data_IF_149294649694
#
_entry.id   IF_149294649694
#
_cell.length_a   1.000
_cell.length_b   1.000
_cell.length_c   1.000
_cell.angle_alpha   90.00
_cell.angle_beta   90.00
_cell.angle_gamma   90.00
#
_symmetry.space_group_name_H-M   'P 1'
#
loop_
_entity.id
_entity.type
_entity.pdbx_description
1 polymer ?
#
# COMPACT_ATOMS: atom_id res chain seq x y z
N UNK A 1 -3.54 -20.45 0.90
CA UNK A 1 -3.13 -19.22 0.52
C UNK A 1 -1.69 -18.10 0.34
N UNK A 2 -0.56 -18.58 0.06
CA UNK A 2 0.62 -17.70 0.47
C UNK A 2 0.23 -16.72 -0.82
N UNK A 3 0.99 -15.91 -0.26
CA UNK A 3 1.19 -14.71 -1.60
C UNK A 3 2.58 -14.26 -1.31
N UNK A 4 2.90 -13.79 -3.07
CA UNK A 4 4.46 -13.21 -2.96
C UNK A 4 4.34 -11.72 -3.89
N UNK A 5 4.97 -10.72 -3.33
CA UNK A 5 5.56 -9.25 -4.12
C UNK A 5 5.83 -9.83 -5.52
N UNK A 6 5.44 -9.43 -6.73
CA UNK A 6 6.25 -9.70 -7.82
C UNK A 6 7.60 -9.00 -7.49
N UNK A 7 8.33 -10.20 -8.59
CA UNK A 7 9.95 -10.21 -8.89
C UNK A 7 10.50 -8.85 -9.35
N UNK A 8 11.33 -8.15 -9.61
CA UNK A 8 12.13 -6.91 -10.58
C UNK A 8 11.91 -7.38 -11.81
N UNK A 9 11.62 -8.89 -12.29
CA UNK A 9 11.83 -9.13 -13.74
C UNK A 9 10.54 -8.91 -14.43
N UNK A 10 9.62 -9.11 -13.56
CA UNK A 10 7.90 -9.57 -13.93
C UNK A 10 7.56 -8.21 -13.46
N UNK A 11 7.78 -7.34 -12.63
CA UNK A 11 7.74 -5.81 -13.10
C UNK A 11 7.96 -4.81 -13.80
N UNK A 12 9.40 -5.26 -14.71
CA UNK A 12 9.97 -5.26 -16.02
C UNK A 12 8.87 -5.50 -17.18
N UNK A 13 9.05 -6.82 -17.12
CA UNK A 13 7.74 -7.42 -17.90
C UNK A 13 6.70 -6.85 -18.37
N UNK A 14 6.21 -6.63 -17.20
CA UNK A 14 5.09 -5.88 -16.93
C UNK A 14 4.83 -4.23 -18.17
N UNK A 15 5.60 -3.77 -17.46
CA UNK A 15 5.58 -2.53 -17.75
C UNK A 15 5.91 -2.08 -19.36
N UNK A 16 6.96 -2.97 -19.96
CA UNK A 16 7.24 -3.33 -20.99
C UNK A 16 6.17 -3.79 -22.29
N UNK A 17 5.77 -5.00 -21.80
CA UNK A 17 4.24 -5.13 -22.32
C UNK A 17 3.19 -4.49 -22.40
N UNK A 18 2.76 -4.21 -21.21
CA UNK A 18 1.71 -3.83 -21.20
C UNK A 18 1.31 -2.23 -20.93
N UNK A 19 2.06 -1.31 -20.01
CA UNK A 19 1.65 0.13 -19.71
C UNK A 19 2.53 0.94 -20.52
N UNK A 20 3.49 0.80 -20.79
CA UNK A 20 4.63 1.86 -21.88
C UNK A 20 3.82 1.93 -22.85
N UNK A 21 3.06 1.17 -23.59
CA UNK A 21 2.64 1.32 -24.63
C UNK A 21 1.27 2.10 -24.56
N UNK A 22 0.81 1.84 -23.32
CA UNK A 22 -0.63 2.21 -23.06
C UNK A 22 -1.52 3.66 -22.54
N UNK A 23 0.31 4.42 -21.43
CA UNK A 23 0.37 5.15 -21.01
C UNK A 23 1.68 5.75 -20.68
N UNK A 24 1.26 7.51 -21.09
CA UNK A 24 2.73 7.64 -21.35
C UNK A 24 3.07 8.06 -19.59
N UNK A 25 2.47 8.17 -18.46
CA UNK A 25 2.76 8.41 -16.83
C UNK A 25 2.16 7.34 -16.13
N UNK A 26 3.19 6.50 -15.21
CA UNK A 26 2.07 5.62 -14.37
C UNK A 26 2.76 5.99 -13.15
N UNK A 27 1.45 6.14 -12.27
CA UNK A 27 1.91 6.34 -10.77
C UNK A 27 1.71 5.28 -9.82
N UNK A 28 2.56 4.52 -9.51
CA UNK A 28 2.94 3.26 -9.02
C UNK A 28 2.41 3.29 -7.37
N UNK A 29 1.40 3.17 -6.89
CA UNK A 29 1.03 3.05 -5.14
C UNK A 29 1.47 1.94 -4.85
N UNK A 30 2.34 1.25 -3.52
CA UNK A 30 2.30 0.19 -3.17
C UNK A 30 1.95 0.19 -1.81
N UNK A 31 1.75 -0.75 -1.56
CA UNK A 31 1.31 -1.11 0.66
C UNK A 31 3.16 -0.67 1.14
N UNK A 32 3.04 -0.49 2.49
CA UNK A 32 3.75 -0.01 3.14
C UNK A 32 4.85 -0.92 2.83
N UNK A 33 6.81 -0.26 2.81
CA UNK A 33 7.39 -0.80 2.38
C UNK A 33 8.14 -2.11 3.49
N UNK A 34 7.83 -1.69 4.65
CA UNK A 34 7.75 -2.34 5.73
C UNK A 34 7.26 -4.02 6.00
N UNK A 35 6.49 -4.07 5.01
CA UNK A 35 5.48 -5.53 4.97
C UNK A 35 5.23 -6.51 3.85
N UNK A 36 6.17 -5.79 3.06
CA UNK A 36 6.04 -6.35 1.29
C UNK A 36 7.47 -5.61 0.49
N UNK A 37 8.41 -6.79 -0.40
CA UNK A 37 9.25 -6.31 -1.25
C UNK A 37 9.15 -5.27 -2.29
N UNK A 38 7.48 -5.43 -2.33
CA UNK A 38 6.76 -4.67 -4.24
C UNK A 38 7.22 -3.59 -4.34
N UNK A 39 7.61 -2.83 -3.07
CA UNK A 39 7.55 -1.25 -2.88
C UNK A 39 9.43 -1.57 -3.84
N UNK A 40 10.39 -2.03 -3.01
CA UNK A 40 11.95 -2.14 -3.61
C UNK A 40 11.62 -2.90 -4.64
N UNK A 41 11.50 -4.01 -5.14
CA UNK A 41 10.96 -4.56 -6.51
C UNK A 41 11.05 -3.98 -7.85
N UNK A 42 9.53 -2.85 -7.35
CA UNK A 42 9.24 -2.08 -8.76
C UNK A 42 10.00 -0.93 -8.77
N UNK A 43 10.48 -0.23 -7.31
CA UNK A 43 11.97 0.91 -7.37
C UNK A 43 13.29 0.09 -8.25
N UNK A 44 13.64 -0.85 -7.88
CA UNK A 44 14.69 -1.47 -8.52
C UNK A 44 14.22 -1.73 -9.94
N UNK A 45 13.12 -2.24 -10.65
CA UNK A 45 12.45 -2.22 -11.55
C UNK A 45 12.57 -1.10 -12.82
N UNK A 46 12.43 0.35 -12.16
CA UNK A 46 11.95 1.73 -12.66
C UNK A 46 13.30 1.45 -13.55
N UNK A 47 14.35 1.53 -13.05
CA UNK A 47 15.39 1.78 -13.64
C UNK A 47 15.42 1.31 -15.30
N UNK A 48 15.38 -0.49 -15.29
CA UNK A 48 15.61 -0.49 -16.56
C UNK A 48 14.64 -0.67 -17.40
N UNK A 49 13.20 -0.43 -16.75
CA UNK A 49 11.89 0.08 -17.64
C UNK A 49 12.15 1.48 -18.31
N UNK A 50 12.75 2.12 -17.49
CA UNK A 50 13.43 3.90 -17.97
C UNK A 50 13.94 3.97 -18.85
N UNK A 51 14.96 3.04 -19.16
CA UNK A 51 16.25 2.09 -19.82
C UNK A 51 15.55 1.79 -21.29
N UNK A 52 14.69 1.16 -21.00
CA UNK A 52 14.66 0.43 -21.92
C UNK A 52 13.15 0.36 -22.61
N UNK A 53 12.06 1.47 -22.33
CA UNK A 53 11.08 1.19 -23.35
C UNK A 53 10.96 2.56 -24.58
N UNK A 54 12.15 3.81 -24.44
CA UNK A 54 12.07 3.89 -25.45
C UNK A 54 11.57 3.18 -27.35
N UNK A 55 12.51 2.09 -27.57
CA UNK A 55 12.64 1.03 -28.61
C UNK A 55 11.41 0.76 -28.87
N UNK A 56 10.51 -0.08 -27.93
CA UNK A 56 9.00 -0.51 -27.65
C UNK A 56 8.48 0.69 -27.82
N UNK A 57 8.28 1.84 -27.19
CA UNK A 57 7.19 2.88 -27.64
C UNK A 57 7.24 3.10 -29.10
N UNK A 58 8.67 3.35 -29.79
CA UNK A 58 8.75 3.90 -30.78
C UNK A 58 8.24 2.66 -31.78
N UNK A 59 8.35 1.71 -31.75
CA UNK A 59 7.70 0.72 -32.61
C UNK A 59 6.11 0.25 -32.57
N UNK A 60 5.52 0.66 -31.58
CA UNK A 60 4.27 1.13 -31.25
C UNK A 60 3.29 2.27 -31.69
N UNK A 61 4.41 3.02 -32.66
CA UNK A 61 4.31 4.42 -33.05
C UNK A 61 4.20 6.18 -32.08
N UNK A 62 4.64 5.62 -30.86
CA UNK A 62 4.81 6.58 -29.77
C UNK A 62 6.17 7.39 -29.88
N UNK A 63 6.40 8.64 -29.84
CA UNK A 63 7.75 9.24 -29.92
C UNK A 63 7.59 10.45 -28.66
N UNK A 64 6.42 10.15 -27.88
CA UNK A 64 6.49 11.20 -26.63
C UNK A 64 7.63 10.06 -25.44
N UNK A 65 7.81 11.06 -23.97
CA UNK A 65 8.35 10.04 -22.85
C UNK A 65 7.51 9.38 -22.65
N UNK A 66 8.00 8.34 -21.62
CA UNK A 66 7.33 7.72 -20.77
C UNK A 66 7.68 7.82 -19.04
N UNK A 67 6.76 8.12 -18.39
CA UNK A 67 7.45 8.20 -16.70
C UNK A 67 6.65 7.86 -16.33
N UNK A 68 7.44 7.23 -14.92
CA UNK A 68 7.00 6.59 -13.81
C UNK A 68 7.41 6.95 -12.46
N UNK A 69 6.35 6.91 -11.64
CA UNK A 69 7.01 6.88 -10.25
C UNK A 69 6.88 5.84 -9.03
N UNK A 70 7.47 5.65 -8.27
CA UNK A 70 6.98 4.28 -7.24
C UNK A 70 6.92 5.08 -5.71
N UNK A 71 5.78 5.09 -5.49
CA UNK A 71 5.49 5.70 -4.21
C UNK A 71 4.71 4.39 -3.27
N UNK A 72 5.72 4.25 -1.71
CA UNK A 72 5.24 3.45 -1.04
C UNK A 72 4.14 4.40 0.05
N UNK A 73 2.95 3.96 -0.22
CA UNK A 73 1.87 4.53 0.84
C UNK A 73 2.07 4.41 1.80
N UNK A 74 2.83 4.14 2.57
CA UNK A 74 3.06 3.97 4.31
C UNK A 74 1.83 3.10 5.20
N UNK A 75 1.10 2.39 4.42
CA UNK A 75 -0.28 1.85 4.67
C UNK A 75 -0.43 0.93 4.59
N UNK A 76 -1.48 0.15 4.66
CA UNK A 76 -1.97 -1.11 4.23
C UNK A 76 -3.08 -1.41 4.28
N UNK A 77 -4.08 -1.88 3.54
CA UNK A 77 -5.75 -2.80 3.30
C UNK A 77 -5.96 -0.96 3.15
N UNK A 78 -6.87 -1.12 3.35
CA UNK A 78 -8.05 -0.23 2.83
C UNK A 78 -7.82 1.39 3.08
N UNK A 79 -6.45 1.82 3.86
CA UNK A 79 -5.66 2.74 4.06
C UNK A 79 -5.10 3.31 3.03
N UNK A 80 -4.99 2.42 2.04
CA UNK A 80 -4.05 2.61 0.41
C UNK A 80 -5.11 3.44 -0.30
N UNK A 81 -6.72 3.40 -0.07
CA UNK A 81 -7.57 3.59 -0.96
C UNK A 81 -7.91 5.34 -0.71
N UNK A 82 -7.54 6.27 0.14
CA UNK A 82 -7.78 7.84 0.10
C UNK A 82 -6.73 8.18 -1.15
N UNK A 83 -5.39 7.62 -0.88
CA UNK A 83 -4.73 8.23 -2.07
C UNK A 83 -4.48 7.91 -3.90
N UNK A 84 -4.85 6.40 -3.79
CA UNK A 84 -5.49 5.91 -4.92
C UNK A 84 -6.79 6.63 -5.54
N UNK A 85 -7.92 6.85 -4.79
CA UNK A 85 -9.17 7.78 -5.03
C UNK A 85 -8.94 9.21 -5.39
N UNK A 86 -7.81 10.06 -4.89
CA UNK A 86 -7.70 11.23 -5.34
C UNK A 86 -6.54 11.11 -6.80
N UNK A 87 -6.47 9.80 -6.86
CA UNK A 87 -5.04 9.84 -7.95
C UNK A 87 -6.62 9.98 -9.48
N UNK A 88 -7.37 9.08 -8.90
CA UNK A 88 -8.03 8.83 -10.22
C UNK A 88 -9.16 10.11 -10.00
N UNK A 89 -9.50 11.14 -9.28
CA UNK A 89 -10.32 12.16 -9.65
C UNK A 89 -9.38 13.33 -10.29
N UNK A 90 -8.00 12.87 -9.61
CA UNK A 90 -7.45 14.19 -10.52
C UNK A 90 -7.05 14.06 -12.05
N UNK A 91 -6.80 12.48 -11.87
CA UNK A 91 -6.69 12.17 -13.63
C UNK A 91 -7.85 12.35 -14.02
N UNK A 92 -9.64 12.12 -14.02
CA UNK A 92 -10.27 12.62 -13.95
C UNK A 92 -10.64 14.34 -14.67
N UNK A 93 -9.67 14.92 -13.81
CA UNK A 93 -9.77 16.53 -13.87
C UNK A 93 -8.32 17.02 -15.07
N UNK A 94 -7.87 15.88 -15.55
CA UNK A 94 -6.93 16.48 -16.52
C UNK A 94 -6.06 16.79 -15.97
N UNK A 95 -5.32 16.99 -14.43
CA UNK A 95 -3.79 17.02 -13.80
C UNK A 95 -3.37 16.58 -14.71
N UNK A 96 -1.68 17.23 -14.47
CA UNK A 96 -0.32 16.78 -14.95
C UNK A 96 0.41 15.93 -14.43
N UNK A 97 0.96 14.76 -14.29
CA UNK A 97 1.35 13.80 -13.88
C UNK A 97 2.21 13.94 -12.76
N UNK A 98 2.66 15.41 -12.99
CA UNK A 98 3.82 16.17 -11.57
C UNK A 98 2.61 16.43 -10.73
N UNK A 99 1.64 17.12 -10.75
CA UNK A 99 0.91 17.13 -10.03
C UNK A 99 0.18 16.38 -8.92
N UNK A 100 -0.02 15.04 -9.99
CA UNK A 100 -0.51 13.72 -9.34
C UNK A 100 0.58 12.99 -8.52
N UNK A 101 1.59 12.92 -8.59
CA UNK A 101 2.85 13.06 -8.00
C UNK A 101 2.88 13.22 -6.77
N UNK A 102 2.75 14.69 -6.85
CA UNK A 102 3.09 15.64 -5.73
C UNK A 102 2.12 15.46 -4.29
N UNK A 103 0.81 15.98 -5.33
CA UNK A 103 -0.63 15.22 -4.20
C UNK A 103 0.01 13.58 -3.57
N UNK A 104 0.15 12.34 -4.13
CA UNK A 104 0.41 11.78 -3.72
C UNK A 104 1.49 11.30 -2.86
N UNK A 105 2.81 11.89 -2.99
CA UNK A 105 3.83 11.77 -2.07
C UNK A 105 3.20 12.98 -0.61
N UNK A 106 2.30 14.10 -1.12
CA UNK A 106 2.19 14.63 0.36
C UNK A 106 1.02 13.69 0.86
N UNK A 107 0.33 12.65 0.45
CA UNK A 107 -1.27 12.09 0.98
C UNK A 107 -0.53 10.90 1.43
N UNK A 108 0.63 9.88 0.75
CA UNK A 108 1.09 9.10 1.63
C UNK A 108 1.59 8.66 2.94
N UNK A 109 2.23 9.90 3.59
CA UNK A 109 2.23 10.21 5.08
C UNK A 109 0.98 10.46 5.79
N UNK A 110 0.10 11.01 5.13
CA UNK A 110 -1.57 11.09 5.81
C UNK A 110 -2.42 9.89 5.69
N UNK A 111 -1.94 8.62 4.65
CA UNK A 111 -2.88 7.79 4.61
C UNK A 111 -2.71 6.70 5.69
N UNK A 112 -3.95 6.37 7.20
CA UNK A 112 -4.20 5.70 8.04
C UNK A 112 -5.05 4.66 7.07
N UNK A 113 -4.75 3.42 8.10
CA UNK A 113 -5.24 1.88 7.79
C UNK A 113 -5.67 1.40 9.52
N UNK A 114 -6.98 1.07 9.36
CA UNK A 114 -7.22 0.18 10.63
C UNK A 114 -8.04 -0.61 10.71
N UNK A 115 -7.16 -2.05 11.35
CA UNK A 115 -7.88 -3.35 11.33
C UNK A 115 -7.55 -4.14 12.41
N UNK A 116 -8.86 -4.92 12.60
CA UNK A 116 -9.03 -5.95 13.11
C UNK A 116 -9.03 -7.47 13.01
N UNK A 117 -8.29 -8.12 13.44
CA UNK A 117 -7.27 -9.17 13.40
C UNK A 117 -8.82 -9.96 13.85
N UNK A 118 -9.24 -10.92 13.03
CA UNK A 118 -10.15 -12.33 13.47
C UNK A 118 -9.13 -13.15 14.28
N UNK A 119 -8.12 -13.47 13.52
CA UNK A 119 -7.04 -14.77 14.61
C UNK A 119 -5.32 -14.42 14.66
N UNK A 120 -5.15 -13.71 15.80
CA UNK A 120 -3.90 -13.43 16.24
C UNK A 120 -3.04 -14.64 15.93
N UNK A 121 -2.75 -15.77 16.15
CA UNK A 121 -2.18 -16.77 16.19
C UNK A 121 -1.45 -16.73 14.50
N UNK A 122 -3.11 -16.64 13.57
CA UNK A 122 -2.53 -17.20 12.20
C UNK A 122 -1.53 -15.94 11.56
N UNK A 123 -2.13 -14.27 12.78
CA UNK A 123 -1.70 -13.23 11.64
C UNK A 123 0.57 -13.81 12.28
N UNK A 124 0.53 -13.52 13.49
CA UNK A 124 1.56 -13.89 14.17
C UNK A 124 2.11 -15.04 13.61
N UNK A 125 2.12 -16.06 12.93
CA UNK A 125 2.92 -17.21 12.13
C UNK A 125 3.39 -16.46 10.69
N UNK A 126 2.08 -15.97 10.37
CA UNK A 126 2.12 -15.34 8.75
C UNK A 126 3.53 -14.07 8.64
N UNK A 127 3.58 -13.21 10.13
CA UNK A 127 4.49 -12.21 9.93
C UNK A 127 6.31 -12.70 10.26
N UNK A 128 6.22 -14.50 11.37
CA UNK A 128 6.96 -14.76 11.62
C UNK A 128 8.04 -15.09 10.25
N UNK A 129 7.32 -15.94 9.08
CA UNK A 129 7.46 -16.84 8.03
C UNK A 129 7.65 -15.74 7.38
N UNK A 130 7.89 -14.09 7.17
CA UNK A 130 7.62 -13.55 6.51
C UNK A 130 8.95 -12.50 6.77
N UNK A 131 9.36 -12.58 8.07
CA UNK A 131 10.80 -12.07 8.61
C UNK A 131 10.04 -10.41 9.38
N UNK A 132 8.85 -10.24 9.26
CA UNK A 132 8.38 -9.16 9.49
C UNK A 132 8.36 -8.70 11.02
N UNK A 133 8.63 -7.99 11.08
CA UNK A 133 9.19 -7.68 12.35
C UNK A 133 7.88 -6.31 13.03
N UNK A 134 7.20 -5.76 12.07
CA UNK A 134 5.92 -4.78 12.54
C UNK A 134 5.38 -5.04 13.57
N UNK A 135 5.16 -6.52 13.70
CA UNK A 135 4.53 -7.45 14.74
C UNK A 135 5.00 -7.55 16.10
N UNK A 136 5.93 -7.25 16.18
CA UNK A 136 6.68 -7.45 17.68
C UNK A 136 5.54 -7.24 18.64
N UNK A 137 4.71 -6.39 18.96
CA UNK A 137 3.91 -6.73 19.88
C UNK A 137 2.77 -7.87 20.21
N UNK A 138 2.19 -8.24 18.95
CA UNK A 138 1.57 -9.40 19.06
C UNK A 138 1.46 -10.75 19.74
N UNK A 139 3.31 -10.60 20.22
CA UNK A 139 4.00 -11.45 21.15
C UNK A 139 3.53 -11.06 22.38
N UNK A 140 3.13 -10.20 22.87
CA UNK A 140 2.48 -9.80 24.46
C UNK A 140 1.37 -9.83 24.12
N UNK A 141 0.19 -10.44 23.45
CA UNK A 141 -0.64 -10.49 23.88
C UNK A 141 -1.79 -11.69 23.68
N UNK A 142 -0.94 -13.10 23.77
CA UNK A 142 -1.03 -13.99 23.81
C UNK A 142 -1.93 -14.58 25.35
N UNK A 143 -3.45 -13.77 25.27
CA UNK A 143 -4.18 -13.93 26.32
C UNK A 143 -5.17 -14.46 25.37
N UNK A 144 -5.63 -15.71 24.99
CA UNK A 144 -6.71 -16.38 24.60
C UNK A 144 -7.88 -16.55 25.26
N UNK A 145 -7.61 -16.55 26.10
CA UNK A 145 -8.49 -16.64 27.51
C UNK A 145 -9.34 -15.90 27.73
N UNK A 146 -9.51 -14.65 26.75
CA UNK A 146 -10.55 -13.76 27.27
C UNK A 146 -11.29 -13.04 25.78
N UNK A 147 -10.62 -13.27 24.67
CA UNK A 147 -11.39 -13.07 23.46
C UNK A 147 -11.13 -11.76 22.91
N UNK A 148 -9.91 -11.11 23.70
CA UNK A 148 -9.37 -9.82 23.75
C UNK A 148 -8.65 -9.57 22.23
N UNK A 149 -9.09 -8.84 21.27
CA UNK A 149 -8.41 -8.46 20.21
C UNK A 149 -8.05 -6.81 20.18
N UNK A 150 -7.12 -6.47 19.36
CA UNK A 150 -6.21 -5.84 18.99
C UNK A 150 -6.73 -4.79 18.35
N UNK A 151 -7.52 -3.51 18.21
CA UNK A 151 -7.48 -2.61 17.56
C UNK A 151 -6.43 -1.90 16.78
N UNK A 152 -5.85 -2.28 15.15
CA UNK A 152 -4.48 -2.15 15.08
C UNK A 152 -4.42 -0.78 14.26
N UNK A 153 -3.39 0.07 14.05
CA UNK A 153 -3.72 0.95 13.18
C UNK A 153 -1.57 0.85 12.33
N UNK A 154 -1.59 0.91 10.85
CA UNK A 154 -0.98 0.92 10.24
C UNK A 154 -0.91 2.20 9.42
N UNK A 155 0.14 2.77 9.85
CA UNK A 155 0.56 4.67 9.55
C UNK A 155 2.26 4.71 9.24
N UNK A 156 2.73 5.57 8.62
CA UNK A 156 4.01 5.88 8.12
C UNK A 156 4.85 4.63 8.60
N UNK A 157 4.72 3.72 7.78
CA UNK A 157 5.16 2.88 7.69
C UNK A 157 4.93 1.57 9.07
N UNK A 158 4.33 1.74 10.47
CA UNK A 158 4.69 1.56 11.16
C UNK A 158 3.52 0.83 11.02
N UNK A 159 2.99 -0.37 12.04
CA UNK A 159 1.76 -1.13 12.88
C UNK A 159 1.88 -1.26 14.05
N UNK A 160 0.94 -0.65 14.98
CA UNK A 160 0.68 -1.01 16.32
C UNK A 160 -0.51 -0.97 16.62
N UNK A 161 -0.70 -1.79 17.95
CA UNK A 161 -2.36 -1.90 18.58
C UNK A 161 -2.51 -0.29 19.14
N UNK A 162 -3.83 0.15 18.80
CA UNK A 162 -4.30 1.87 18.89
C UNK A 162 -5.17 1.07 20.39
N UNK A 163 -5.96 0.09 20.43
CA UNK A 163 -7.10 0.00 21.89
C UNK A 163 -7.19 -1.73 21.49
N UNK A 164 -7.80 -1.86 22.56
CA UNK A 164 -8.45 -3.75 22.97
C UNK A 164 -9.61 -3.28 23.04
N UNK A 165 -10.36 -4.59 22.48
CA UNK A 165 -11.79 -4.96 22.57
C UNK A 165 -12.20 -6.25 22.67
N UNK A 166 -13.07 -6.59 23.20
CA UNK A 166 -13.75 -8.28 23.61
C UNK A 166 -14.59 -8.38 22.50
N UNK A 167 -14.36 -9.26 21.39
CA UNK A 167 -15.26 -9.85 20.79
C UNK A 167 -14.68 -8.94 19.38
N UNK A 168 -15.04 -9.90 18.67
CA UNK A 168 -14.99 -9.52 16.87
C UNK A 168 -15.93 -8.66 16.62
N UNK A 169 -17.26 -8.74 16.70
CA UNK A 169 -18.21 -8.06 16.22
C UNK A 169 -18.54 -6.72 17.15
N UNK A 170 -18.38 -6.44 18.06
CA UNK A 170 -17.86 -5.57 19.07
C UNK A 170 -16.92 -4.57 18.64
N UNK A 171 -15.16 -5.35 18.48
CA UNK A 171 -14.40 -4.92 17.96
C UNK A 171 -14.98 -3.87 16.56
N UNK A 172 -15.29 -4.76 15.91
CA UNK A 172 -15.72 -4.00 14.13
C UNK A 172 -16.68 -2.59 14.47
N UNK A 173 -17.50 -2.83 15.00
CA UNK A 173 -18.13 -1.53 15.69
C UNK A 173 -17.10 -0.16 16.16
N UNK A 174 -16.78 -0.95 17.36
CA UNK A 174 -15.50 0.23 18.04
C UNK A 174 -14.30 0.96 17.05
N UNK A 175 -13.81 -0.28 15.75
CA UNK A 175 -13.11 0.47 14.63
C UNK A 175 -13.81 1.25 14.00
N UNK A 176 -14.71 0.89 13.33
CA UNK A 176 -15.20 1.65 12.44
C UNK A 176 -16.19 3.18 13.18
N UNK A 177 -16.58 3.01 14.46
CA UNK A 177 -16.92 4.34 15.06
C UNK A 177 -15.93 5.48 15.16
N UNK A 178 -14.45 4.57 15.78
CA UNK A 178 -13.15 5.34 15.36
C UNK A 178 -12.55 6.30 14.67
N UNK A 179 -12.68 5.09 13.39
CA UNK A 179 -12.45 5.79 12.07
C UNK A 179 -12.86 6.84 11.42
N UNK A 180 -14.83 6.52 11.76
CA UNK A 180 -15.61 7.64 11.57
C UNK A 180 -15.11 9.07 12.40
N UNK A 181 -14.85 8.63 13.30
CA UNK A 181 -14.48 9.95 14.48
C UNK A 181 -13.15 10.93 14.28
N UNK A 182 -12.00 10.38 13.90
CA UNK A 182 -10.84 10.45 12.67
C UNK A 182 -11.21 11.30 11.66
N UNK A 183 -11.93 10.58 10.79
CA UNK A 183 -12.29 11.45 9.33
C UNK A 183 -13.31 12.63 9.73
N UNK A 184 -13.79 12.67 10.78
CA UNK A 184 -14.75 14.17 11.41
C UNK A 184 -13.85 15.18 11.93
N UNK A 185 -13.19 14.20 12.51
CA UNK A 185 -11.84 15.57 13.06
C UNK A 185 -10.74 15.62 11.94
N UNK A 186 -10.64 15.46 10.72
CA UNK A 186 -10.23 15.77 9.89
C UNK A 186 -8.48 15.28 9.17
N UNK A 187 -8.65 13.34 9.38
CA UNK A 187 -7.69 12.44 9.38
C UNK A 187 -7.96 11.40 8.55
#
# INVERSE_FOLDING_TARGET
AESEPLGVAQVHELFLRELVTRYDAVIVLTITASRSKIYENTLKASFSILKDYRPIRRAAGYDTPFQMRVIDTQTLFAGQVPGAWEAVRMIGSGASAAQIRERMEFLAPQSYGYFLPRDLYYLRARAQKRGDRSVGWFSATLGSALDIKPVVRGWRKTTEPVGKVRGFEHGAEVLFTHAAERVRAGL
#
